data_IF_154941642006
#
_entry.id   IF_154941642006
#
_cell.length_a   1.000
_cell.length_b   1.000
_cell.length_c   1.000
_cell.angle_alpha   90.00
_cell.angle_beta   90.00
_cell.angle_gamma   90.00
#
_symmetry.space_group_name_H-M   'P 1'
#
loop_
_entity.id
_entity.type
_entity.pdbx_description
1 polymer ?
#
# COMPACT_ATOMS: atom_id res chain seq x y z
N UNK A 1 -1.78 -13.63 21.99
CA UNK A 1 -2.42 -13.59 20.64
C UNK A 1 -1.74 -13.64 18.98
N UNK A 2 -1.71 -14.26 18.11
CA UNK A 2 -1.35 -13.86 16.94
C UNK A 2 -1.59 -12.56 17.05
N UNK A 3 -0.70 -11.98 15.73
CA UNK A 3 -0.11 -10.89 15.39
C UNK A 3 -1.16 -10.61 13.92
N UNK A 4 -2.23 -9.27 14.23
CA UNK A 4 -2.87 -9.63 12.61
C UNK A 4 -2.43 -8.43 12.15
N UNK A 5 -2.33 -8.91 10.73
CA UNK A 5 -1.59 -7.83 9.95
C UNK A 5 -3.06 -7.79 8.79
N UNK A 6 -3.21 -6.29 8.76
CA UNK A 6 -3.75 -5.42 7.98
C UNK A 6 -3.81 -5.50 6.45
N UNK A 7 -4.17 -5.63 5.44
CA UNK A 7 -3.50 -5.74 4.17
C UNK A 7 -4.89 -4.49 3.46
N UNK A 8 -4.60 -3.15 2.67
CA UNK A 8 -5.66 -2.73 1.81
C UNK A 8 -5.07 -2.70 0.71
N UNK A 9 -6.05 -3.32 -0.03
CA UNK A 9 -6.35 -3.77 -1.46
C UNK A 9 -6.71 -5.33 -1.37
N UNK A 10 -7.21 -6.05 -2.21
CA UNK A 10 -8.06 -7.29 -2.03
C UNK A 10 -7.47 -7.90 -3.84
N UNK A 11 -6.39 -7.57 -4.03
CA UNK A 11 -5.57 -7.89 -5.34
C UNK A 11 -4.67 -9.34 -5.07
N UNK A 12 -4.31 -9.29 -6.33
CA UNK A 12 -3.23 -10.92 -6.03
C UNK A 12 -2.42 -10.88 -5.06
N UNK A 13 -1.59 -9.65 -5.17
CA UNK A 13 -0.97 -10.05 -4.15
C UNK A 13 -1.18 -10.17 -2.84
N UNK A 14 -2.03 -9.37 -2.11
CA UNK A 14 -2.94 -9.80 -0.76
C UNK A 14 -3.18 -11.42 -0.35
N UNK A 15 -3.50 -11.87 -2.16
CA UNK A 15 -3.60 -13.64 -2.13
C UNK A 15 -2.62 -14.30 -1.53
N UNK A 16 -1.60 -13.69 -2.26
CA UNK A 16 -0.24 -14.52 -2.42
C UNK A 16 0.56 -14.38 -0.87
N UNK A 17 -0.20 -13.19 0.28
CA UNK A 17 0.13 -13.33 1.52
C UNK A 17 -0.68 -14.32 2.33
N UNK A 18 -1.38 -14.99 1.87
CA UNK A 18 -2.19 -16.21 2.16
C UNK A 18 -0.98 -17.45 3.33
N UNK A 19 -0.50 -17.97 2.36
CA UNK A 19 -0.15 -19.15 2.26
C UNK A 19 1.07 -18.69 3.82
N UNK A 20 1.72 -17.91 3.21
CA UNK A 20 3.14 -17.57 4.21
C UNK A 20 2.32 -16.86 6.10
N UNK A 21 1.29 -15.90 5.81
CA UNK A 21 0.56 -15.86 7.04
C UNK A 21 0.42 -17.18 7.51
N UNK A 22 -0.47 -18.26 6.86
CA UNK A 22 -0.63 -19.35 8.06
C UNK A 22 0.27 -20.23 8.49
N UNK A 23 1.25 -20.15 7.57
CA UNK A 23 2.79 -20.76 7.88
C UNK A 23 3.50 -19.94 9.40
N UNK A 24 3.64 -18.74 9.06
CA UNK A 24 3.79 -18.11 10.60
C UNK A 24 2.77 -17.26 11.81
N UNK A 25 1.69 -18.33 11.36
CA UNK A 25 1.07 -18.18 12.24
C UNK A 25 0.21 -16.53 12.94
N UNK A 26 0.09 -15.82 11.38
CA UNK A 26 -0.03 -14.57 11.06
C UNK A 26 -1.60 -14.76 10.76
N UNK A 27 -2.63 -13.49 11.69
CA UNK A 27 -3.75 -12.95 10.94
C UNK A 27 -3.65 -12.40 10.08
N UNK A 28 -4.07 -12.98 8.60
CA UNK A 28 -4.30 -12.13 7.89
C UNK A 28 -5.53 -11.49 7.55
N UNK A 29 -5.69 -10.43 7.87
CA UNK A 29 -7.35 -9.52 7.12
C UNK A 29 -7.05 -8.53 5.72
N UNK A 30 -7.94 -8.27 4.97
CA UNK A 30 -8.06 -7.57 3.90
C UNK A 30 -9.27 -6.90 4.07
N UNK A 31 -8.92 -5.11 3.39
CA UNK A 31 -10.10 -4.22 2.83
C UNK A 31 -9.91 -4.66 1.48
N UNK A 32 -10.84 -5.42 0.87
CA UNK A 32 -11.19 -5.08 -0.68
C UNK A 32 -11.62 -4.37 -1.28
N UNK A 33 -11.91 -4.03 -2.57
CA UNK A 33 -12.67 -2.81 -3.23
C UNK A 33 -14.03 -3.06 -3.15
N UNK A 34 -14.20 -4.42 -3.76
CA UNK A 34 -15.40 -5.45 -3.74
C UNK A 34 -15.53 -6.88 -3.48
N UNK A 35 -16.62 -7.18 -3.01
CA UNK A 35 -17.17 -8.84 -2.53
C UNK A 35 -16.41 -9.34 -3.82
N UNK A 36 -15.46 -10.77 -3.84
CA UNK A 36 -15.53 -11.09 -4.60
C UNK A 36 -13.68 -11.43 -5.46
N UNK A 37 -13.15 -10.21 -4.63
CA UNK A 37 -11.61 -10.06 -4.98
C UNK A 37 -10.75 -10.95 -4.91
N UNK A 38 -9.73 -11.08 -5.70
CA UNK A 38 -8.46 -12.13 -5.61
C UNK A 38 -8.23 -12.48 -4.07
N UNK A 39 -8.29 -11.58 -3.27
CA UNK A 39 -7.93 -12.03 -1.87
C UNK A 39 -9.12 -12.79 -1.01
N UNK A 40 -10.30 -12.68 -1.52
CA UNK A 40 -11.45 -12.77 -1.28
C UNK A 40 -11.47 -14.06 0.50
N UNK A 41 -10.70 -14.86 -0.01
CA UNK A 41 -10.54 -15.65 1.14
C UNK A 41 -9.78 -15.37 2.20
N UNK A 42 -9.43 -14.06 2.51
CA UNK A 42 -8.79 -13.16 4.09
C UNK A 42 -9.40 -12.10 3.87
N UNK A 43 -10.59 -11.39 3.01
CA UNK A 43 -11.04 -10.62 3.06
C UNK A 43 -12.52 -10.54 3.50
N UNK A 44 -12.00 -9.73 4.98
CA UNK A 44 -13.00 -9.57 6.25
C UNK A 44 -13.85 -8.18 6.45
N UNK A 45 -13.09 -6.99 5.36
CA UNK A 45 -14.25 -5.99 5.00
C UNK A 45 -14.07 -5.70 3.34
N UNK A 46 -14.51 -4.64 3.01
CA UNK A 46 -15.07 -4.27 1.64
C UNK A 46 -15.22 -2.75 2.22
N UNK A 47 -14.55 -1.77 0.91
CA UNK A 47 -14.53 -0.52 1.24
C UNK A 47 -13.05 -0.25 0.06
N UNK A 48 -13.27 1.21 -0.18
CA UNK A 48 -12.70 1.42 -1.19
C UNK A 48 -11.33 2.48 -0.19
N UNK A 49 -9.83 2.07 -0.46
CA UNK A 49 -9.25 2.68 0.06
C UNK A 49 -9.32 4.21 0.17
N UNK A 50 -9.73 5.04 -0.61
CA UNK A 50 -9.67 6.49 -1.08
C UNK A 50 -11.01 6.74 0.37
N UNK A 51 -11.49 5.65 0.89
CA UNK A 51 -12.58 6.47 1.77
C UNK A 51 -12.39 6.33 3.20
N UNK A 52 -11.72 7.47 3.72
CA UNK A 52 -11.44 7.95 5.28
C UNK A 52 -12.05 6.66 5.83
N UNK A 53 -13.25 6.40 6.29
CA UNK A 53 -14.10 6.35 7.54
C UNK A 53 -13.99 4.59 7.49
N UNK A 54 -14.33 4.03 6.19
CA UNK A 54 -13.58 2.48 5.94
C UNK A 54 -12.30 2.23 6.12
N UNK A 55 -11.14 3.25 5.78
CA UNK A 55 -9.65 2.82 6.33
C UNK A 55 -9.35 2.52 7.72
N UNK A 56 -9.83 4.23 8.44
CA UNK A 56 -9.64 4.16 9.85
C UNK A 56 -10.81 2.93 10.76
N UNK A 57 -11.22 2.70 10.16
CA UNK A 57 -12.26 1.40 10.50
C UNK A 57 -11.50 0.36 10.90
N UNK A 58 -11.07 0.08 9.47
CA UNK A 58 -10.19 -1.10 9.03
C UNK A 58 -9.22 -1.10 9.85
N UNK A 59 -8.24 -0.30 9.85
CA UNK A 59 -7.03 0.06 10.96
C UNK A 59 -7.03 -0.11 12.48
N UNK A 60 -8.50 -0.18 12.88
CA UNK A 60 -8.69 0.13 14.26
C UNK A 60 -8.29 -1.86 14.77
N UNK A 61 -9.03 -2.52 13.65
CA UNK A 61 -9.20 -4.25 13.64
C UNK A 61 -8.05 -4.78 13.40
N UNK A 62 -6.63 -4.19 13.36
CA UNK A 62 -5.48 -4.96 12.91
C UNK A 62 -4.17 -4.02 13.64
N UNK A 63 -3.12 -4.91 13.91
CA UNK A 63 -2.06 -4.69 14.59
C UNK A 63 -1.00 -3.56 14.01
N UNK A 64 -0.80 -4.44 12.52
CA UNK A 64 -0.19 -3.25 11.64
C UNK A 64 -1.21 -3.55 10.42
N UNK A 65 -0.72 -2.37 9.40
CA UNK A 65 -0.98 -2.09 8.44
C UNK A 65 0.05 -2.14 7.02
N UNK A 66 -0.36 -3.01 5.88
CA UNK A 66 0.59 -3.00 4.83
C UNK A 66 -0.46 -3.06 3.55
N UNK A 67 -0.18 -3.05 1.98
CA UNK A 67 -0.48 -2.69 0.98
C UNK A 67 -0.85 -3.98 -0.21
N UNK A 68 -1.75 -3.87 -1.09
CA UNK A 68 -1.41 -4.96 -2.13
C UNK A 68 -1.01 -3.96 -3.04
N UNK A 69 -1.14 -2.65 -3.03
CA UNK A 69 -0.74 -1.43 -4.30
C UNK A 69 -0.13 -0.45 -3.26
N UNK A 70 0.09 0.59 -4.15
CA UNK A 70 0.39 2.22 -3.86
C UNK A 70 -0.37 3.06 -3.66
N UNK A 71 -2.03 3.12 -3.63
CA UNK A 71 -2.41 4.37 -4.25
C UNK A 71 -3.46 4.91 -3.30
N UNK A 72 -2.90 4.13 -1.93
CA UNK A 72 -3.81 4.71 -0.51
C UNK A 72 -3.48 6.04 -0.27
N UNK A 73 -4.16 6.95 -0.50
CA UNK A 73 -3.84 8.82 -0.46
C UNK A 73 -2.58 9.00 0.53
N UNK A 74 -1.56 10.07 0.43
CA UNK A 74 -1.10 10.20 1.31
C UNK A 74 -1.46 11.05 2.87
N UNK A 75 -2.19 11.65 2.58
CA UNK A 75 -2.84 12.54 3.76
C UNK A 75 -3.27 11.25 4.89
N UNK A 76 -3.98 10.39 3.72
CA UNK A 76 -4.43 8.53 5.20
C UNK A 76 -4.00 8.19 5.34
N UNK A 77 -2.65 7.71 4.82
CA UNK A 77 -1.46 7.48 5.82
C UNK A 77 -0.76 7.96 6.63
N UNK A 78 -0.44 9.24 6.79
CA UNK A 78 -0.31 10.16 7.37
C UNK A 78 -1.15 10.46 9.20
N UNK A 79 -2.15 10.34 8.36
CA UNK A 79 -3.49 10.21 9.08
C UNK A 79 -3.30 8.87 9.84
N UNK A 80 -3.47 7.80 9.50
CA UNK A 80 -3.15 6.11 9.99
C UNK A 80 -2.09 6.72 10.76
N UNK A 81 -0.62 6.86 10.81
CA UNK A 81 0.37 7.48 11.85
C UNK A 81 0.25 8.20 13.09
N UNK A 82 0.02 8.79 12.32
CA UNK A 82 -0.26 10.30 13.28
C UNK A 82 -1.74 9.46 14.81
N UNK A 83 -2.78 8.64 14.49
CA UNK A 83 -3.47 7.97 15.16
C UNK A 83 -2.75 6.61 16.03
N UNK A 84 -1.52 6.73 16.06
CA UNK A 84 -0.83 5.36 16.72
C UNK A 84 -0.86 4.15 16.02
N UNK A 85 -1.63 3.89 14.28
CA UNK A 85 -1.21 2.80 13.54
C UNK A 85 0.08 2.64 13.37
N UNK A 86 0.52 0.89 13.27
CA UNK A 86 1.91 0.80 12.78
C UNK A 86 1.86 0.88 11.52
N UNK A 87 2.18 1.39 10.08
CA UNK A 87 2.27 1.36 9.13
C UNK A 87 3.37 0.97 8.32
N UNK A 88 3.35 0.15 7.45
CA UNK A 88 4.47 -0.59 6.75
C UNK A 88 4.22 -1.12 5.37
N UNK A 89 4.78 -0.36 4.50
CA UNK A 89 6.07 0.57 4.53
C UNK A 89 5.23 1.91 4.65
N UNK A 90 6.24 2.69 5.64
CA UNK A 90 5.30 3.75 5.79
C UNK A 90 5.34 4.74 4.77
N UNK A 91 4.45 6.40 4.89
CA UNK A 91 4.03 6.51 4.33
C UNK A 91 5.38 7.65 3.02
N UNK A 92 6.26 7.86 3.98
CA UNK A 92 7.52 8.58 3.47
C UNK A 92 8.19 7.57 1.87
N UNK A 93 8.12 5.89 2.11
CA UNK A 93 8.69 5.30 1.91
C UNK A 93 7.50 5.06 0.50
N UNK A 94 6.50 4.61 0.77
CA UNK A 94 4.98 4.96 -0.20
C UNK A 94 5.24 5.98 -1.33
N UNK A 95 5.57 7.24 -0.80
CA UNK A 95 5.66 8.05 -2.07
C UNK A 95 6.47 7.70 -3.07
N UNK A 96 7.15 7.23 -2.73
CA UNK A 96 8.28 6.49 -4.19
C UNK A 96 7.85 5.64 -4.89
N UNK A 97 7.27 4.66 -4.32
CA UNK A 97 6.32 3.82 -4.97
C UNK A 97 5.23 4.59 -5.92
N UNK A 98 4.33 5.48 -5.16
CA UNK A 98 3.65 6.41 -5.75
C UNK A 98 4.00 7.62 -7.32
N UNK A 99 5.31 7.89 -6.79
CA UNK A 99 5.42 9.10 -7.73
C UNK A 99 6.87 8.46 -8.46
N UNK A 100 6.96 7.81 -9.83
CA UNK A 100 8.27 7.79 -10.36
C UNK A 100 9.27 8.29 -10.49
N UNK A 101 8.77 10.12 -10.72
CA UNK A 101 9.49 11.10 -10.98
C UNK A 101 10.61 11.29 -9.79
N UNK A 102 10.00 11.33 -7.91
CA UNK A 102 10.13 11.38 -7.08
C UNK A 102 11.07 9.80 -6.83
N UNK A 103 10.99 9.32 -7.17
CA UNK A 103 11.55 7.86 -7.18
C UNK A 103 13.00 7.72 -7.69
N UNK A 104 12.88 8.48 -9.02
CA UNK A 104 14.19 8.46 -9.75
C UNK A 104 14.72 9.32 -9.53
N UNK A 105 14.86 10.39 -9.36
CA UNK A 105 15.02 11.15 -8.34
C UNK A 105 15.76 11.25 -7.23
N UNK A 106 15.59 10.30 -6.52
CA UNK A 106 16.03 10.06 -4.82
C UNK A 106 17.23 8.81 -5.16
N UNK A 107 17.06 8.09 -6.37
CA UNK A 107 17.80 7.03 -6.58
C UNK A 107 19.51 7.57 -7.32
N UNK A 108 18.73 8.35 -8.20
CA UNK A 108 20.43 9.14 -8.96
C UNK A 108 21.08 10.08 -7.91
N UNK A 109 20.17 10.47 -6.54
CA UNK A 109 20.98 11.40 -5.73
C UNK A 109 21.79 10.24 -4.82
N UNK A 110 21.38 8.98 -4.40
CA UNK A 110 22.14 8.54 -3.54
C UNK A 110 22.88 7.05 -4.57
N UNK A 111 23.13 7.85 -5.90
CA UNK A 111 24.25 7.26 -6.54
C UNK A 111 24.24 6.06 -7.09
N UNK A 112 22.77 5.46 -7.07
CA UNK A 112 22.08 3.83 -7.16
C UNK A 112 22.57 3.83 -8.67
N UNK A 113 22.20 3.11 -9.24
CA UNK A 113 21.83 2.38 -10.69
C UNK A 113 20.55 2.47 -11.26
N UNK A 114 20.60 3.44 -11.70
CA UNK A 114 19.13 3.83 -12.69
C UNK A 114 19.02 3.78 -14.35
N UNK A 115 18.16 3.43 -15.13
CA UNK A 115 17.85 3.96 -16.44
C UNK A 115 17.98 4.94 -16.64
N UNK A 116 18.05 5.44 -17.79
CA UNK A 116 17.85 6.54 -18.58
C UNK A 116 16.79 7.03 -18.09
N UNK A 117 16.49 8.57 -17.76
CA UNK A 117 14.79 9.14 -17.35
C UNK A 117 14.35 10.46 -17.91
N UNK A 118 13.66 10.79 -18.45
CA UNK A 118 12.99 12.15 -18.34
C UNK A 118 11.99 12.49 -17.79
N UNK A 119 11.58 13.95 -17.24
CA UNK A 119 10.56 14.50 -16.64
C UNK A 119 9.27 14.35 -18.01
N UNK A 120 8.73 14.16 -18.20
CA UNK A 120 6.96 14.71 -19.02
C UNK A 120 6.08 15.45 -18.75
N UNK A 121 6.23 16.48 -18.91
CA UNK A 121 4.84 17.32 -18.78
C UNK A 121 3.70 17.38 -20.01
N UNK A 122 4.13 17.53 -20.97
CA UNK A 122 3.73 17.61 -22.07
C UNK A 122 3.75 16.68 -23.34
N UNK A 123 3.41 16.87 -24.38
CA UNK A 123 3.71 15.71 -25.62
C UNK A 123 4.77 16.08 -26.11
N UNK A 124 4.97 17.62 -26.09
CA UNK A 124 5.85 18.37 -26.65
C UNK A 124 7.71 18.21 -25.66
N UNK A 125 7.46 17.50 -24.85
CA UNK A 125 8.44 16.92 -23.55
C UNK A 125 9.09 15.52 -24.80
N UNK A 126 8.44 14.75 -25.51
CA UNK A 126 8.83 13.73 -25.95
C UNK A 126 9.30 13.67 -27.02
N UNK A 127 9.49 15.06 -27.81
CA UNK A 127 10.58 15.63 -28.98
C UNK A 127 11.53 15.79 -28.54
N UNK A 128 12.11 16.05 -27.46
CA UNK A 128 13.15 16.91 -26.97
C UNK A 128 14.62 15.71 -26.70
#
# INVERSE_FOLDING_TARGET
MPRTVGVIGGGQLARMMVPPAVELGIELRVLAEVAGSSAAIAATSVGDYRDRDAVLAFAKTVDVVTFDHEHVPQELLHELVAQGTVVHPGPDALLYAQDKLLMRARLTELGLPVPDWAAVASVDDLDA
#
